data_IF_013291350291
#
_entry.id   IF_013291350291
#
_cell.length_a   1.000
_cell.length_b   1.000
_cell.length_c   1.000
_cell.angle_alpha   90.00
_cell.angle_beta   90.00
_cell.angle_gamma   90.00
#
_symmetry.space_group_name_H-M   'P 1'
#
loop_
_entity.id
_entity.type
_entity.pdbx_description
1 polymer ?
#
# COMPACT_ATOMS: atom_id res chain seq x y z
N UNK A 1 13.23 21.93 18.31
CA UNK A 1 13.69 21.28 18.83
C UNK A 1 15.00 20.96 18.00
N UNK A 2 15.80 21.29 17.05
CA UNK A 2 17.22 20.55 16.62
C UNK A 2 18.19 21.86 17.09
N UNK A 3 17.15 23.45 16.61
CA UNK A 3 18.03 24.99 16.68
C UNK A 3 17.91 25.14 18.19
N UNK A 4 17.27 24.76 18.98
CA UNK A 4 17.15 25.56 20.63
C UNK A 4 18.21 24.01 21.39
N UNK A 5 18.90 23.09 20.80
CA UNK A 5 19.11 22.30 21.61
C UNK A 5 20.67 22.42 22.04
N UNK A 6 20.79 22.45 22.89
CA UNK A 6 22.67 22.26 23.18
C UNK A 6 23.88 21.52 22.48
N UNK A 7 24.99 21.65 22.32
CA UNK A 7 25.69 21.01 21.01
C UNK A 7 25.96 19.70 21.29
N UNK A 8 25.99 19.41 22.61
CA UNK A 8 25.99 18.34 23.39
C UNK A 8 24.62 16.84 23.09
N UNK A 9 23.83 17.86 23.11
CA UNK A 9 22.49 16.71 22.75
C UNK A 9 22.57 16.58 21.54
N UNK A 10 22.54 17.64 20.58
CA UNK A 10 22.77 17.36 19.64
C UNK A 10 23.58 16.08 18.67
N UNK A 11 25.31 16.06 19.15
CA UNK A 11 25.73 15.12 18.81
C UNK A 11 25.33 13.92 19.47
N UNK A 12 24.55 13.57 20.61
CA UNK A 12 24.46 12.39 20.43
C UNK A 12 23.76 11.50 20.06
N UNK A 13 24.03 10.29 20.13
CA UNK A 13 23.49 9.05 18.77
C UNK A 13 21.59 9.06 19.00
N UNK A 14 21.69 9.13 19.98
CA UNK A 14 19.94 8.87 20.43
C UNK A 14 19.21 10.33 20.40
N UNK A 15 19.50 11.31 20.52
CA UNK A 15 19.09 12.45 19.68
C UNK A 15 18.95 12.48 18.17
N UNK A 16 19.94 12.37 17.53
CA UNK A 16 20.18 12.28 15.97
C UNK A 16 19.33 11.21 15.49
N UNK A 17 19.01 10.05 16.31
CA UNK A 17 18.08 8.98 15.73
C UNK A 17 16.58 9.51 16.24
N UNK A 18 16.50 9.85 17.13
CA UNK A 18 14.79 10.68 17.05
C UNK A 18 14.96 11.53 16.25
N UNK A 19 15.27 12.60 15.76
CA UNK A 19 15.42 13.72 15.04
C UNK A 19 15.49 12.88 13.40
N UNK A 20 16.45 12.03 13.04
CA UNK A 20 15.67 10.87 11.91
C UNK A 20 14.78 10.63 12.09
N UNK A 21 14.30 10.14 12.58
CA UNK A 21 12.82 9.82 12.99
C UNK A 21 11.73 10.51 12.25
N UNK A 22 11.85 11.67 13.14
CA UNK A 22 11.37 13.03 12.99
C UNK A 22 11.13 13.57 11.70
N UNK A 23 12.26 13.60 10.90
CA UNK A 23 12.31 14.65 9.62
C UNK A 23 11.76 12.81 8.58
N UNK A 24 12.07 11.97 8.87
CA UNK A 24 11.70 10.83 8.34
C UNK A 24 10.25 11.01 7.91
N UNK A 25 9.44 11.22 8.93
CA UNK A 25 7.81 10.57 9.13
C UNK A 25 7.53 12.28 7.98
N UNK A 26 8.26 13.61 8.70
CA UNK A 26 7.86 14.86 8.24
C UNK A 26 7.77 14.52 6.66
N UNK A 27 8.41 13.89 6.10
CA UNK A 27 9.04 13.88 4.52
C UNK A 27 8.17 12.98 3.97
N UNK A 28 8.11 11.87 4.61
CA UNK A 28 7.18 11.34 4.12
C UNK A 28 5.11 11.15 4.30
N UNK A 29 4.82 11.93 5.35
CA UNK A 29 4.01 12.72 5.41
C UNK A 29 3.58 13.60 4.13
N UNK A 30 4.53 14.87 3.76
CA UNK A 30 4.38 15.35 2.45
C UNK A 30 4.42 15.07 1.22
N UNK A 31 5.02 13.79 1.57
CA UNK A 31 4.79 13.54 0.30
C UNK A 31 3.76 12.09 -0.21
N UNK A 32 3.14 11.57 1.22
CA UNK A 32 1.73 10.98 0.85
C UNK A 32 0.75 11.97 0.91
N UNK A 33 0.82 12.97 1.12
CA UNK A 33 -0.28 14.11 1.05
C UNK A 33 -0.23 14.58 -0.57
N UNK A 34 1.12 14.75 -1.17
CA UNK A 34 1.31 15.22 -2.43
C UNK A 34 1.07 14.32 -3.34
N UNK A 35 1.18 13.13 -3.32
CA UNK A 35 1.36 11.88 -4.28
C UNK A 35 -0.54 11.45 -4.11
N UNK A 36 -0.91 11.75 -3.21
CA UNK A 36 -2.23 11.30 -3.34
C UNK A 36 -3.22 12.33 -3.92
N UNK A 37 -2.99 13.76 -4.17
CA UNK A 37 -3.60 14.56 -4.55
C UNK A 37 -3.09 14.44 -6.04
N UNK A 38 -1.94 13.89 -6.38
CA UNK A 38 -1.60 13.53 -8.18
C UNK A 38 -2.62 12.27 -8.38
N UNK A 39 -2.49 10.95 -7.50
CA UNK A 39 -3.78 9.90 -8.26
C UNK A 39 -5.31 10.35 -7.98
N UNK A 40 -5.40 11.50 -7.41
CA UNK A 40 -6.79 12.05 -7.37
C UNK A 40 -6.58 12.71 -8.60
N UNK A 41 -5.80 14.08 -9.09
CA UNK A 41 -6.02 14.26 -10.17
C UNK A 41 -5.56 13.72 -11.08
N UNK A 42 -4.66 12.48 -11.44
CA UNK A 42 -4.90 11.55 -11.85
C UNK A 42 -6.05 10.58 -12.98
N UNK A 43 -6.87 10.02 -11.62
CA UNK A 43 -7.84 9.77 -11.87
C UNK A 43 -9.36 10.35 -12.43
N UNK A 44 -9.30 11.80 -12.14
CA UNK A 44 -10.23 12.76 -12.41
C UNK A 44 -9.80 12.82 -14.33
N UNK A 45 -8.42 12.96 -14.78
CA UNK A 45 -8.16 12.94 -16.07
C UNK A 45 -8.58 11.55 -17.01
N UNK A 46 -8.77 10.66 -16.11
CA UNK A 46 -8.93 9.27 -16.67
C UNK A 46 -10.74 9.43 -16.74
N UNK A 47 -11.02 10.07 -16.22
CA UNK A 47 -12.30 9.96 -16.02
C UNK A 47 -13.34 10.77 -17.35
N UNK A 48 -12.66 11.80 -17.80
CA UNK A 48 -12.77 11.91 -19.19
C UNK A 48 -12.61 11.06 -20.55
N UNK A 49 -12.07 9.74 -20.51
CA UNK A 49 -11.85 9.15 -21.64
C UNK A 49 -12.37 8.80 -22.35
N UNK A 50 -14.30 8.89 -21.99
CA UNK A 50 -14.82 8.91 -22.83
C UNK A 50 -15.17 10.21 -24.05
N UNK A 51 -14.74 11.56 -23.36
CA UNK A 51 -15.02 12.79 -24.33
C UNK A 51 -13.63 12.99 -24.95
N UNK A 52 -12.35 12.48 -24.59
CA UNK A 52 -10.97 12.99 -25.25
C UNK A 52 -10.32 11.75 -25.50
N UNK A 53 -11.02 10.44 -25.65
CA UNK A 53 -10.27 9.35 -26.22
C UNK A 53 -9.32 8.57 -24.94
N UNK A 54 -9.59 7.64 -25.03
CA UNK A 54 -8.83 6.24 -23.95
C UNK A 54 -6.95 6.46 -23.74
N UNK A 55 -6.50 6.75 -25.12
CA UNK A 55 -5.08 6.76 -24.75
C UNK A 55 -4.44 8.24 -24.26
N UNK A 56 -5.66 9.36 -24.91
CA UNK A 56 -5.45 11.09 -24.50
C UNK A 56 -5.49 10.94 -23.00
N UNK A 57 -6.76 10.46 -22.67
CA UNK A 57 -6.89 10.57 -21.22
C UNK A 57 -5.59 10.10 -20.36
N UNK A 58 -5.11 9.05 -20.59
CA UNK A 58 -3.95 7.63 -19.91
C UNK A 58 -2.67 8.80 -20.06
N UNK A 59 -2.48 9.26 -21.28
CA UNK A 59 -1.18 9.95 -21.05
C UNK A 59 -1.24 10.97 -20.45
N UNK A 60 -2.23 11.65 -20.13
CA UNK A 60 -2.66 13.55 -19.43
C UNK A 60 -2.15 12.61 -18.02
N UNK A 61 -3.11 11.41 -17.47
CA UNK A 61 -3.04 10.92 -16.55
C UNK A 61 -1.64 10.79 -15.61
N UNK A 62 -0.96 9.85 -16.61
CA UNK A 62 0.71 9.52 -16.42
C UNK A 62 1.47 10.50 -16.12
N UNK A 63 1.11 11.89 -17.02
CA UNK A 63 1.94 13.11 -16.73
C UNK A 63 2.13 13.77 -15.47
N UNK A 64 0.59 13.44 -14.90
CA UNK A 64 0.18 13.95 -13.51
C UNK A 64 0.89 13.10 -12.70
N UNK A 65 1.17 11.36 -12.71
CA UNK A 65 1.81 10.60 -11.58
C UNK A 65 3.16 10.89 -11.87
N UNK A 66 3.57 11.32 -12.90
CA UNK A 66 5.18 11.38 -13.28
C UNK A 66 5.54 12.73 -11.98
N UNK A 67 4.62 13.97 -11.74
CA UNK A 67 5.01 14.76 -11.70
C UNK A 67 5.69 14.78 -9.88
N UNK A 68 5.48 13.79 -9.11
CA UNK A 68 6.04 12.78 -8.15
C UNK A 68 7.31 13.08 -8.42
N UNK A 69 8.12 12.69 -9.30
CA UNK A 69 9.62 12.50 -9.79
C UNK A 69 9.50 13.64 -10.32
N UNK A 70 9.50 14.74 -11.25
CA UNK A 70 9.87 15.53 -12.15
C UNK A 70 9.75 17.02 -10.94
N UNK A 71 8.71 17.41 -10.33
CA UNK A 71 8.42 18.09 -8.86
C UNK A 71 8.39 17.34 -8.22
N UNK A 72 9.17 17.24 -7.45
CA UNK A 72 9.17 16.30 -5.96
C UNK A 72 9.21 17.41 -4.69
N UNK A 73 8.67 16.92 -3.71
CA UNK A 73 8.55 18.30 -2.68
C UNK A 73 9.35 17.33 -1.36
N UNK A 74 9.59 18.70 -0.26
CA UNK A 74 10.10 18.45 0.63
C UNK A 74 11.86 17.75 0.49
N UNK A 75 12.18 18.06 -0.26
CA UNK A 75 13.55 17.45 -0.36
C UNK A 75 14.97 17.83 0.43
N UNK A 76 14.61 19.42 1.33
CA UNK A 76 15.41 19.41 2.61
C UNK A 76 15.29 18.48 3.20
N UNK A 77 14.28 17.97 3.68
CA UNK A 77 13.82 16.73 4.65
C UNK A 77 14.81 15.35 4.59
N UNK A 78 14.23 15.49 3.17
CA UNK A 78 14.86 14.04 2.98
C UNK A 78 16.60 14.01 2.69
N UNK A 79 17.03 15.48 2.56
CA UNK A 79 18.49 15.81 2.73
C UNK A 79 18.81 15.91 4.12
N UNK A 80 17.84 15.94 5.10
CA UNK A 80 18.25 16.09 6.33
C UNK A 80 18.30 14.71 6.46
N UNK A 81 17.63 13.87 6.47
CA UNK A 81 17.59 12.27 6.54
C UNK A 81 18.89 11.70 6.41
N UNK A 82 19.54 12.31 5.05
CA UNK A 82 20.74 11.52 5.03
C UNK A 82 21.84 11.73 5.59
N UNK A 83 21.20 13.07 5.80
CA UNK A 83 22.96 13.91 6.44
C UNK A 83 22.95 13.56 7.65
N UNK A 84 21.65 13.08 8.96
CA UNK A 84 21.49 12.55 9.74
C UNK A 84 22.08 10.76 9.73
N UNK A 85 21.74 10.46 8.94
CA UNK A 85 22.37 8.61 8.64
C UNK A 85 23.87 9.07 8.51
N UNK A 86 24.44 9.71 7.76
CA UNK A 86 25.88 9.86 7.57
C UNK A 86 26.49 9.61 9.12
N UNK A 87 26.57 10.69 9.69
CA UNK A 87 26.34 11.07 11.12
C UNK A 87 26.23 10.09 11.84
N UNK A 88 25.05 9.13 11.97
CA UNK A 88 24.89 7.87 12.83
C UNK A 88 25.65 6.73 12.31
N UNK A 89 26.28 6.42 10.72
CA UNK A 89 27.02 5.50 10.57
C UNK A 89 28.47 5.88 11.07
N UNK A 90 28.96 7.57 11.21
CA UNK A 90 30.08 7.74 11.55
C UNK A 90 30.51 7.44 12.93
N UNK A 91 29.24 7.66 13.79
CA UNK A 91 29.49 7.81 15.18
C UNK A 91 29.04 6.60 15.90
N UNK A 92 28.47 5.88 15.67
CA UNK A 92 27.88 4.41 15.74
C UNK A 92 27.95 3.34 14.82
N UNK A 93 27.98 3.54 13.87
CA UNK A 93 28.36 2.33 12.81
C UNK A 93 26.75 2.03 12.36
N UNK A 94 25.76 2.71 12.45
CA UNK A 94 24.23 2.37 12.45
C UNK A 94 23.95 2.18 10.69
N UNK A 95 23.76 1.39 10.01
CA UNK A 95 23.41 0.79 8.58
C UNK A 95 22.43 1.12 8.43
N UNK A 96 22.12 1.86 8.14
CA UNK A 96 20.58 2.84 7.79
C UNK A 96 20.04 2.27 6.34
N UNK A 97 20.88 1.91 5.39
CA UNK A 97 21.10 1.53 4.02
C UNK A 97 21.55 0.46 3.50
N UNK A 98 21.10 -0.52 2.52
CA UNK A 98 22.15 -1.47 2.13
C UNK A 98 23.23 -0.98 1.24
N UNK A 99 23.00 -0.20 0.50
CA UNK A 99 23.37 0.47 -0.43
C UNK A 99 24.97 1.81 -0.18
N UNK A 100 24.55 1.99 1.08
CA UNK A 100 25.18 3.34 1.56
C UNK A 100 25.92 2.78 2.64
N UNK A 101 25.93 1.83 3.13
CA UNK A 101 26.34 1.27 4.65
C UNK A 101 26.50 0.07 5.05
N UNK A 102 26.06 -0.80 3.82
CA UNK A 102 26.60 -1.82 3.92
C UNK A 102 25.66 -2.76 4.95
N UNK A 103 24.55 -2.50 5.45
CA UNK A 103 23.30 -3.25 5.81
C UNK A 103 22.93 -4.91 5.44
N UNK A 104 22.53 -5.68 6.25
CA UNK A 104 22.35 -7.05 5.25
C UNK A 104 21.19 -7.08 4.67
N UNK A 105 20.25 -6.00 4.72
CA UNK A 105 18.69 -6.45 4.37
C UNK A 105 18.27 -4.99 4.92
N UNK A 106 17.42 -4.70 3.91
CA UNK A 106 16.28 -3.94 3.88
C UNK A 106 14.93 -4.04 5.22
N UNK A 107 15.32 -5.37 5.24
CA UNK A 107 13.99 -5.74 6.62
C UNK A 107 15.26 -5.91 8.04
N UNK A 108 16.39 -5.25 8.04
CA UNK A 108 17.10 -5.37 9.06
C UNK A 108 17.59 -4.12 9.36
N UNK A 109 16.86 -3.05 9.21
CA UNK A 109 16.97 -1.36 9.58
C UNK A 109 17.35 -0.45 8.58
N UNK A 110 17.67 -1.35 7.36
CA UNK A 110 17.93 -0.44 6.31
C UNK A 110 16.72 0.24 5.60
N UNK A 111 15.81 1.15 6.23
CA UNK A 111 14.65 2.02 5.91
C UNK A 111 14.55 2.90 4.86
N UNK A 112 15.89 3.70 5.17
CA UNK A 112 16.45 4.41 4.44
C UNK A 112 16.44 4.19 2.91
N UNK A 113 16.59 3.29 2.26
CA UNK A 113 16.71 2.21 1.08
C UNK A 113 14.92 2.66 0.02
N UNK A 114 14.15 2.81 1.61
CA UNK A 114 12.72 3.43 0.94
C UNK A 114 12.16 4.35 0.99
N UNK A 115 12.98 5.07 1.10
CA UNK A 115 12.65 6.38 1.51
C UNK A 115 11.73 7.27 0.14
N UNK A 116 12.21 6.96 -1.06
CA UNK A 116 11.46 7.40 -1.99
C UNK A 116 10.57 6.24 -3.21
N UNK A 117 10.60 5.26 -1.96
CA UNK A 117 9.41 4.61 -3.11
C UNK A 117 7.79 4.97 -3.07
N UNK A 118 6.64 4.71 -4.01
CA UNK A 118 6.05 5.13 -4.23
C UNK A 118 4.65 5.10 -2.87
N UNK A 119 4.67 6.22 -2.61
CA UNK A 119 2.84 6.54 -1.49
C UNK A 119 1.87 6.43 -1.87
N UNK A 120 1.44 5.95 -3.41
CA UNK A 120 0.59 6.23 -4.34
C UNK A 120 0.52 5.05 -5.13
N UNK A 121 -1.03 4.40 -6.01
CA UNK A 121 -1.09 3.32 -6.53
C UNK A 121 -0.06 3.95 -8.23
N UNK A 122 0.68 4.44 -8.18
CA UNK A 122 1.48 4.81 -9.72
C UNK A 122 2.01 3.58 -10.30
N UNK A 123 2.31 2.39 -9.74
CA UNK A 123 2.79 1.93 -9.83
C UNK A 123 1.82 0.71 -10.94
N UNK A 124 0.88 0.30 -10.31
CA UNK A 124 -0.23 -0.18 -10.59
C UNK A 124 -1.11 0.24 -11.71
N UNK A 125 -1.22 1.55 -11.51
CA UNK A 125 -1.77 2.62 -12.61
C UNK A 125 -0.89 2.51 -13.83
N UNK A 126 0.21 2.60 -13.73
CA UNK A 126 0.93 2.69 -14.85
C UNK A 126 0.79 1.12 -15.54
N UNK A 127 0.49 0.40 -14.92
CA UNK A 127 0.85 -0.92 -15.43
C UNK A 127 -0.93 -1.18 -16.03
N UNK A 128 -1.82 -0.45 -15.31
CA UNK A 128 -3.16 -0.40 -16.19
C UNK A 128 -3.15 0.30 -17.55
N UNK A 129 -2.48 1.79 -17.46
CA UNK A 129 -2.20 2.28 -18.78
C UNK A 129 -1.32 1.56 -19.60
N UNK A 130 -0.55 0.63 -19.44
CA UNK A 130 0.27 -0.07 -20.40
C UNK A 130 -0.83 -1.40 -21.28
N UNK A 131 -2.40 -1.66 -20.32
CA UNK A 131 -3.07 -2.81 -20.98
C UNK A 131 -4.25 -1.78 -21.79
N UNK A 132 -3.85 -0.60 -21.38
CA UNK A 132 -5.18 0.12 -22.60
C UNK A 132 -3.98 0.31 -23.77
N UNK A 133 -2.79 0.57 -23.73
CA UNK A 133 -2.16 0.82 -24.98
C UNK A 133 -1.93 -0.16 -25.73
N UNK A 134 -2.15 -1.13 -25.24
CA UNK A 134 -1.78 -2.89 -25.71
C UNK A 134 -3.22 -3.04 -26.40
N UNK A 135 -4.64 -2.46 -25.77
CA UNK A 135 -5.78 -3.13 -26.40
C UNK A 135 -6.15 -2.67 -28.07
N UNK A 136 -6.91 -3.41 -28.90
CA UNK A 136 -6.79 -3.54 -30.01
C UNK A 136 -7.91 -2.38 -30.26
N UNK A 137 -8.78 -2.45 -29.08
CA UNK A 137 -10.11 -1.18 -29.96
C UNK A 137 -10.14 -0.29 -28.94
N UNK A 138 -11.00 1.15 -29.11
CA UNK A 138 -11.36 2.20 -28.32
C UNK A 138 -12.00 1.25 -27.09
N UNK A 139 -13.26 0.54 -27.71
CA UNK A 139 -14.02 0.39 -26.74
C UNK A 139 -13.41 -0.95 -25.73
N UNK A 140 -12.39 -1.56 -25.83
CA UNK A 140 -11.65 -2.69 -25.27
C UNK A 140 -11.11 -0.90 -23.87
N UNK A 141 -10.42 -0.45 -24.58
CA UNK A 141 -9.60 0.67 -24.31
C UNK A 141 -10.62 1.36 -22.48
N UNK A 142 -11.99 1.92 -23.44
CA UNK A 142 -12.37 2.35 -22.58
C UNK A 142 -13.07 1.46 -21.17
N UNK A 143 -13.24 0.17 -21.66
CA UNK A 143 -13.29 -0.66 -20.73
C UNK A 143 -12.55 -1.05 -19.76
N UNK A 144 -10.83 -1.23 -19.76
CA UNK A 144 -9.78 -0.99 -19.01
C UNK A 144 -10.16 0.13 -18.10
N UNK A 145 -9.97 1.26 -18.58
CA UNK A 145 -10.43 2.93 -17.86
C UNK A 145 -11.36 2.57 -16.74
N UNK A 146 -12.50 2.17 -17.66
CA UNK A 146 -14.02 2.01 -17.04
C UNK A 146 -13.27 0.74 -15.69
N UNK A 147 -12.76 0.05 -15.80
CA UNK A 147 -12.46 -0.97 -14.85
C UNK A 147 -11.37 -0.34 -13.08
N UNK A 148 -10.66 0.26 -13.57
CA UNK A 148 -9.36 0.95 -12.86
C UNK A 148 -10.36 2.33 -12.35
N UNK A 149 -11.44 2.96 -12.73
CA UNK A 149 -11.94 3.78 -12.16
C UNK A 149 -12.93 3.19 -11.25
N UNK A 150 -13.52 1.81 -11.22
CA UNK A 150 -14.23 1.58 -10.43
C UNK A 150 -13.69 0.27 -9.58
N UNK A 151 -12.91 0.38 -9.39
CA UNK A 151 -11.83 -1.10 -8.92
C UNK A 151 -12.59 -1.52 -7.10
N UNK A 152 -12.77 -0.56 -6.91
CA UNK A 152 -13.59 -0.33 -5.65
C UNK A 152 -14.91 -0.32 -5.16
N UNK A 153 -15.70 0.13 -6.30
CA UNK A 153 -16.90 0.04 -6.51
C UNK A 153 -17.53 -1.71 -7.11
N UNK A 154 -18.14 -2.34 -5.96
CA UNK A 154 -18.60 -3.31 -5.71
C UNK A 154 -20.31 -3.72 -6.64
N UNK A 155 -20.44 -2.62 -7.45
CA UNK A 155 -22.07 -1.78 -7.73
C UNK A 155 -23.26 -2.51 -6.80
N UNK A 156 -24.38 -2.10 -6.93
CA UNK A 156 -25.62 -1.80 -6.45
C UNK A 156 -25.52 -3.39 -5.84
N UNK A 157 -25.80 -3.86 -4.34
CA UNK A 157 -26.12 -4.63 -3.27
C UNK A 157 -24.47 -5.67 -3.24
N UNK A 158 -23.43 -4.99 -3.84
CA UNK A 158 -22.21 -5.37 -3.53
C UNK A 158 -21.55 -5.29 -2.39
N UNK A 159 -20.74 -5.70 -2.29
CA UNK A 159 -19.43 -5.37 -1.21
C UNK A 159 -18.22 -4.97 -0.97
N UNK A 160 -17.30 -4.29 -0.75
CA UNK A 160 -15.54 -3.92 -0.82
C UNK A 160 -15.16 -3.83 0.30
N UNK A 161 -14.20 -5.10 0.69
CA UNK A 161 -13.94 -4.80 1.66
C UNK A 161 -12.10 -5.06 1.44
N UNK A 162 -10.95 -3.89 2.68
CA UNK A 162 -9.80 -3.47 2.12
C UNK A 162 -9.34 -3.97 3.57
N UNK A 163 -8.68 -5.63 3.38
CA UNK A 163 -8.57 -6.11 4.57
C UNK A 163 -7.29 -5.88 4.88
N UNK A 164 -6.94 -5.17 4.38
CA UNK A 164 -5.17 -4.52 4.82
C UNK A 164 -5.81 -3.23 5.72
N UNK A 165 -6.32 -2.67 6.38
CA UNK A 165 -7.12 -1.58 7.04
C UNK A 165 -8.26 -2.28 7.87
N UNK A 166 -7.34 -1.38 9.30
CA UNK A 166 -8.57 -1.87 10.40
C UNK A 166 -9.65 -1.24 10.41
N UNK A 167 -10.22 -0.13 9.40
CA UNK A 167 -11.16 0.97 9.62
C UNK A 167 -12.37 -0.30 8.80
N UNK A 168 -11.57 -1.20 8.00
CA UNK A 168 -12.47 -1.91 7.07
C UNK A 168 -12.83 -3.26 7.67
N UNK A 169 -12.42 -3.24 8.97
CA UNK A 169 -12.79 -4.95 9.46
C UNK A 169 -14.26 -4.94 10.14
N UNK A 170 -15.63 -3.77 9.67
CA UNK A 170 -16.59 -4.09 10.17
C UNK A 170 -17.34 -5.44 10.15
N UNK A 171 -17.04 -6.40 8.84
CA UNK A 171 -16.91 -7.67 8.31
C UNK A 171 -16.15 -8.51 9.23
N UNK A 172 -14.74 -8.22 8.99
CA UNK A 172 -14.15 -9.80 9.88
C UNK A 172 -14.85 -10.09 11.13
N UNK A 173 -14.96 -11.11 11.10
CA UNK A 173 -15.04 -12.29 12.69
C UNK A 173 -13.97 -11.21 13.45
N UNK A 174 -14.42 -11.24 14.60
CA UNK A 174 -12.96 -11.27 15.21
C UNK A 174 -12.38 -12.34 16.29
N UNK A 175 -11.26 -12.04 16.38
CA UNK A 175 -10.92 -13.16 16.98
C UNK A 175 -10.71 -13.18 18.26
N UNK A 176 -10.24 -15.10 19.00
CA UNK A 176 -10.34 -14.91 20.68
C UNK A 176 -9.43 -13.30 21.48
N UNK A 177 -10.02 -13.22 22.26
CA UNK A 177 -9.60 -11.89 22.96
C UNK A 177 -8.37 -12.58 23.48
N UNK A 178 -7.75 -10.91 23.92
CA UNK A 178 -6.42 -11.18 24.88
C UNK A 178 -5.98 -11.58 25.92
N UNK A 179 -6.84 -12.31 26.89
CA UNK A 179 -6.97 -13.00 27.61
C UNK A 179 -6.35 -14.61 27.39
N UNK A 180 -6.82 -15.23 25.83
CA UNK A 180 -6.38 -16.12 25.36
C UNK A 180 -5.34 -16.09 24.24
N UNK A 181 -5.28 -15.05 24.13
CA UNK A 181 -4.04 -14.92 22.96
C UNK A 181 -3.05 -13.84 23.07
N UNK A 182 -2.57 -13.67 24.09
CA UNK A 182 -2.60 -12.57 24.13
C UNK A 182 -0.83 -12.07 23.33
N UNK A 183 -0.40 -13.08 22.81
CA UNK A 183 0.83 -13.01 21.63
C UNK A 183 -0.55 -12.80 20.41
N UNK A 184 -1.19 -12.54 20.23
CA UNK A 184 -2.41 -11.90 18.76
C UNK A 184 -1.69 -13.01 17.67
N UNK A 185 -1.08 -14.23 17.95
CA UNK A 185 -1.12 -15.08 17.61
C UNK A 185 -2.18 -16.18 16.66
N UNK A 186 -3.48 -16.37 17.54
CA UNK A 186 -4.51 -17.15 17.05
C UNK A 186 -5.63 -16.33 16.63
N UNK A 187 -5.42 -14.81 16.51
CA UNK A 187 -6.24 -14.08 15.98
C UNK A 187 -5.86 -13.17 14.51
N UNK A 188 -6.99 -12.80 13.81
CA UNK A 188 -6.32 -11.94 12.25
C UNK A 188 -5.86 -10.90 12.47
N UNK A 189 -4.95 -10.41 11.89
CA UNK A 189 -4.56 -9.46 12.03
C UNK A 189 -4.08 -8.58 10.72
N UNK A 190 -3.70 -6.86 10.90
CA UNK A 190 -3.21 -6.40 9.74
C UNK A 190 -1.82 -6.82 10.14
N UNK A 191 -0.85 -7.35 8.87
CA UNK A 191 0.60 -7.16 8.85
C UNK A 191 0.98 -6.47 7.46
N UNK A 192 2.44 -6.63 7.86
CA UNK A 192 2.83 -5.42 6.74
C UNK A 192 3.47 -6.55 5.72
N UNK A 193 2.91 -6.28 3.87
CA UNK A 193 3.49 -7.42 3.44
C UNK A 193 5.13 -7.38 3.34
N UNK A 194 5.21 -7.82 1.99
CA UNK A 194 6.60 -8.21 1.58
C UNK A 194 7.01 -6.87 0.67
N UNK A 195 6.82 -5.54 0.79
CA UNK A 195 7.00 -4.16 0.48
C UNK A 195 6.61 -4.29 -0.91
N UNK A 196 6.76 -2.82 -1.48
CA UNK A 196 6.51 -2.24 -2.73
C UNK A 196 7.83 -2.57 -4.14
N UNK A 197 8.33 -2.99 -3.67
CA UNK A 197 9.49 -3.30 -4.25
C UNK A 197 9.08 -4.27 -5.75
N UNK A 198 9.16 -3.22 -7.11
CA UNK A 198 9.00 -4.18 -8.52
C UNK A 198 7.68 -4.58 -8.76
N UNK A 199 6.92 -4.12 -7.96
CA UNK A 199 5.43 -4.49 -7.56
C UNK A 199 4.52 -3.77 -9.03
N UNK A 200 4.33 -3.98 -9.60
CA UNK A 200 3.09 -3.05 -10.40
C UNK A 200 1.80 -3.24 -9.91
N UNK A 201 1.16 -3.99 -9.00
CA UNK A 201 0.40 -4.31 -8.81
C UNK A 201 -0.23 -3.83 -7.34
N UNK A 202 0.55 -2.84 -6.49
CA UNK A 202 0.32 -2.23 -5.27
C UNK A 202 -0.87 -1.91 -5.16
N UNK A 203 -2.06 -2.22 -5.00
CA UNK A 203 -3.29 -1.48 -4.10
C UNK A 203 -3.48 -0.43 -3.33
N UNK A 204 -3.78 0.61 -3.43
CA UNK A 204 -4.21 1.97 -2.46
C UNK A 204 -4.85 1.10 -1.03
N UNK A 205 -4.16 1.70 -0.02
CA UNK A 205 -4.72 1.29 1.38
C UNK A 205 -5.55 2.54 1.66
N UNK A 206 -6.80 2.07 2.57
CA UNK A 206 -7.54 2.88 2.96
C UNK A 206 -6.86 3.39 4.56
N UNK A 207 -6.46 3.92 5.06
CA UNK A 207 -5.60 4.26 6.55
C UNK A 207 -6.34 5.83 6.85
N UNK A 208 -6.72 5.95 8.34
CA UNK A 208 -7.10 7.00 8.63
C UNK A 208 -5.99 8.35 8.64
N UNK A 209 -5.83 8.95 7.88
CA UNK A 209 -4.26 9.53 7.96
C UNK A 209 -4.60 10.58 8.62
N UNK A 210 -3.01 11.49 9.16
CA UNK A 210 -2.69 12.21 9.91
C UNK A 210 -4.15 13.57 9.85
N UNK A 211 -4.80 13.90 10.64
CA UNK A 211 -5.89 14.98 11.24
C UNK A 211 -7.08 13.66 11.02
N UNK A 212 -7.36 12.57 11.30
CA UNK A 212 -8.65 12.05 10.63
C UNK A 212 -9.39 11.80 9.52
N UNK A 213 -8.48 12.32 8.54
CA UNK A 213 -8.87 12.34 6.99
C UNK A 213 -8.24 10.91 6.48
N UNK A 214 -8.89 10.55 5.30
CA UNK A 214 -8.72 9.18 5.02
C UNK A 214 -7.33 9.37 4.29
N UNK A 215 -6.25 8.95 4.57
CA UNK A 215 -4.89 8.76 3.66
C UNK A 215 -4.71 7.35 2.31
N UNK A 216 -4.84 7.37 1.10
CA UNK A 216 -4.18 6.31 0.48
C UNK A 216 -3.07 5.83 1.18
N UNK A 217 -2.59 4.59 1.02
CA UNK A 217 -1.28 4.38 1.43
C UNK A 217 -0.93 3.35 0.25
N UNK A 218 0.26 3.09 -0.37
CA UNK A 218 0.59 2.63 -1.79
C UNK A 218 1.54 1.42 -1.15
N UNK A 219 1.44 1.24 0.42
CA UNK A 219 2.56 0.30 1.17
C UNK A 219 1.36 -0.89 1.12
N UNK A 220 2.13 -2.82 1.01
CA UNK A 220 1.28 -3.70 0.76
C UNK A 220 1.11 -3.73 2.24
N UNK A 221 0.34 -3.93 2.74
CA UNK A 221 -0.78 -3.82 3.92
C UNK A 221 -1.44 -4.99 3.57
N UNK A 222 -1.89 -5.87 4.46
CA UNK A 222 -2.78 -7.08 4.48
C UNK A 222 -3.72 -7.83 5.53
N UNK A 223 -4.10 -8.79 5.50
CA UNK A 223 -4.68 -9.12 6.82
C UNK A 223 -4.19 -10.32 6.50
N UNK A 224 -3.56 -11.07 7.87
CA UNK A 224 -2.96 -12.11 8.10
C UNK A 224 -3.68 -13.07 8.98
N UNK A 225 -3.44 -14.49 8.84
CA UNK A 225 -3.95 -15.07 9.89
C UNK A 225 -1.94 -16.00 10.10
N UNK A 226 -1.91 -16.40 11.44
CA UNK A 226 -0.91 -17.31 11.84
C UNK A 226 -1.48 -18.61 11.99
N UNK A 227 -0.39 -19.76 12.32
CA UNK A 227 -1.04 -21.07 12.54
C UNK A 227 -2.06 -21.54 11.92
N UNK A 228 -2.62 -21.76 10.22
CA UNK A 228 -3.76 -21.86 10.16
C UNK A 228 -5.29 -21.15 10.75
N UNK A 229 -4.88 -20.23 11.11
CA UNK A 229 -6.01 -19.23 11.83
C UNK A 229 -6.61 -18.84 10.38
N UNK A 230 -8.09 -19.32 10.88
CA UNK A 230 -9.11 -18.84 9.45
C UNK A 230 -9.22 -17.09 9.59
N UNK A 231 -9.31 -16.79 8.33
CA UNK A 231 -9.74 -14.87 8.35
C UNK A 231 -11.10 -15.52 7.82
N UNK A 232 -12.52 -14.57 8.54
CA UNK A 232 -13.71 -15.00 8.34
C UNK A 232 -14.40 -13.60 8.66
N UNK A 233 -14.98 -13.76 7.09
CA UNK A 233 -15.29 -12.44 6.74
C UNK A 233 -17.00 -12.80 6.69
N UNK A 234 -17.67 -12.05 7.10
CA UNK A 234 -19.34 -12.16 7.14
C UNK A 234 -20.25 -11.21 6.45
N UNK A 235 -20.94 -11.44 5.59
CA UNK A 235 -21.62 -11.15 4.64
C UNK A 235 -23.32 -11.05 4.95
N UNK A 236 -24.12 -9.80 5.68
CA UNK A 236 -25.56 -10.09 5.83
C UNK A 236 -26.54 -9.51 4.57
N UNK A 237 -27.88 -10.22 4.71
CA UNK A 237 -28.58 -9.31 3.60
C UNK A 237 -28.33 -9.27 2.46
N UNK A 238 -27.80 -10.54 1.69
CA UNK A 238 -27.99 -10.77 0.79
C UNK A 238 -29.08 -10.83 -0.23
N UNK A 239 -29.47 -10.70 -0.72
CA UNK A 239 -30.43 -10.48 -2.27
C UNK A 239 -30.56 -11.77 -2.85
N UNK A 240 -31.07 -13.13 -2.21
CA UNK A 240 -31.54 -14.49 -2.16
C UNK A 240 -31.60 -14.50 -3.99
N UNK A 241 -32.19 -13.46 -4.69
CA UNK A 241 -32.44 -13.48 -6.49
C UNK A 241 -31.59 -13.43 -6.86
N UNK A 242 -30.34 -12.57 -6.51
CA UNK A 242 -28.69 -11.89 -7.27
C UNK A 242 -27.85 -12.75 -7.13
N UNK A 243 -27.30 -12.92 -7.88
CA UNK A 243 -26.24 -14.07 -8.25
C UNK A 243 -24.91 -12.75 -7.58
N UNK A 244 -24.26 -13.32 -7.09
CA UNK A 244 -22.74 -12.96 -6.23
C UNK A 244 -21.20 -13.70 -7.11
N UNK A 245 -20.68 -12.98 -7.56
CA UNK A 245 -19.54 -12.98 -7.78
C UNK A 245 -18.37 -12.66 -6.63
N UNK A 246 -17.52 -13.32 -6.23
CA UNK A 246 -16.63 -12.90 -5.55
C UNK A 246 -15.45 -12.58 -6.19
N UNK A 247 -14.56 -11.99 -5.52
CA UNK A 247 -13.36 -11.63 -6.22
C UNK A 247 -12.25 -11.37 -4.92
N UNK A 248 -11.17 -12.10 -4.74
CA UNK A 248 -10.26 -11.59 -4.02
C UNK A 248 -8.56 -11.74 -4.28
N UNK A 249 -7.97 -10.84 -3.70
CA UNK A 249 -6.81 -10.42 -3.99
C UNK A 249 -5.89 -11.01 -2.75
N UNK A 250 -5.13 -12.31 -3.20
CA UNK A 250 -3.98 -12.75 -2.34
C UNK A 250 -2.48 -12.31 -2.74
N UNK A 251 -1.87 -12.38 -1.65
CA UNK A 251 -0.74 -11.98 -2.09
C UNK A 251 0.29 -12.43 -0.94
N UNK A 252 1.58 -12.55 -1.30
CA UNK A 252 2.28 -13.55 -0.21
C UNK A 252 3.91 -13.21 -0.79
N UNK A 253 4.83 -13.80 0.25
CA UNK A 253 6.16 -14.10 -0.52
C UNK A 253 6.73 -15.89 -0.43
N UNK A 254 5.52 -16.59 0.12
CA UNK A 254 5.81 -17.79 0.61
C UNK A 254 4.90 -18.63 -0.64
N UNK A 255 5.38 -20.05 -0.79
CA UNK A 255 4.65 -21.15 -1.22
C UNK A 255 3.88 -21.58 0.07
N UNK A 256 2.39 -21.01 -0.84
CA UNK A 256 1.52 -21.39 0.91
C UNK A 256 0.47 -21.70 0.16
N UNK A 257 -0.68 -23.01 0.48
CA UNK A 257 -1.75 -23.53 -0.05
C UNK A 257 -2.88 -22.21 1.03
N UNK A 258 -3.74 -21.83 -0.35
CA UNK A 258 -4.87 -20.80 -0.20
C UNK A 258 -6.09 -21.61 -0.15
N UNK A 259 -6.97 -21.83 0.80
CA UNK A 259 -8.11 -22.95 1.05
C UNK A 259 -9.11 -21.49 0.70
N UNK A 260 -10.34 -21.02 0.47
CA UNK A 260 -11.67 -20.09 0.13
C UNK A 260 -12.81 -21.28 0.71
N UNK A 261 -13.88 -21.26 1.91
CA UNK A 261 -14.74 -21.95 2.02
C UNK A 261 -16.28 -20.79 2.24
N UNK A 262 -17.14 -20.96 1.90
CA UNK A 262 -17.77 -20.07 1.97
C UNK A 262 -19.35 -21.25 3.08
N UNK A 263 -19.67 -20.95 3.28
CA UNK A 263 -21.13 -21.24 4.59
C UNK A 263 -20.33 -22.58 5.20
N UNK A 264 -18.98 -22.58 5.82
CA UNK A 264 -18.40 -23.60 6.15
C UNK A 264 -18.18 -24.67 5.69
N UNK A 265 -18.60 -25.25 4.53
CA UNK A 265 -19.04 -26.15 3.82
C UNK A 265 -18.44 -26.30 2.36
N UNK A 266 -18.61 -25.09 1.38
CA UNK A 266 -18.55 -24.98 0.20
C UNK A 266 -16.84 -24.38 0.22
N UNK A 267 -16.27 -25.48 -0.90
CA UNK A 267 -14.95 -25.13 -1.21
C UNK A 267 -15.23 -24.10 -2.48
N UNK A 268 -15.08 -23.01 -2.17
CA UNK A 268 -14.85 -21.86 -3.50
C UNK A 268 -13.95 -22.05 -4.05
N UNK A 269 -12.50 -22.69 -3.54
CA UNK A 269 -11.24 -22.52 -4.16
C UNK A 269 -10.31 -22.77 -3.15
N UNK A 270 -9.22 -24.10 -3.79
CA UNK A 270 -8.28 -24.71 -3.07
C UNK A 270 -7.07 -24.75 -4.07
N UNK A 271 -5.76 -23.66 -3.90
CA UNK A 271 -4.51 -23.73 -4.66
C UNK A 271 -3.46 -23.69 -3.81
N UNK A 272 -2.53 -23.32 -4.31
CA UNK A 272 -0.96 -23.46 -3.91
C UNK A 272 -0.42 -22.04 -4.56
N UNK A 273 -0.61 -21.07 -3.88
CA UNK A 273 0.50 -19.68 -4.04
C UNK A 273 1.81 -19.86 -4.36
N UNK A 274 2.06 -18.98 -5.32
CA UNK A 274 3.90 -19.72 -5.94
C UNK A 274 4.45 -18.18 -4.99
N UNK A 275 3.83 -16.87 -4.32
CA UNK A 275 4.38 -16.25 -3.75
C UNK A 275 4.79 -15.24 -5.05
N UNK A 276 4.87 -15.17 -6.59
CA UNK A 276 5.42 -14.16 -7.27
C UNK A 276 4.56 -12.85 -7.41
N UNK A 277 3.33 -13.33 -7.93
CA UNK A 277 2.36 -12.29 -8.20
C UNK A 277 0.82 -12.39 -7.43
N UNK A 278 0.06 -11.20 -6.96
CA UNK A 278 -1.22 -11.80 -6.41
C UNK A 278 -2.29 -12.70 -7.63
N UNK A 279 -2.69 -13.58 -6.82
CA UNK A 279 -4.21 -13.65 -7.56
C UNK A 279 -5.50 -12.98 -7.65
N UNK A 280 -6.00 -12.97 -8.99
CA UNK A 280 -7.10 -12.51 -8.51
C UNK A 280 -8.34 -13.52 -8.56
#
# INVERSE_FOLDING_TARGET
MEREAPPHVVSNYRFQMGLLRAYYDAYVRRRLLYETELEKEALEALAAARDVGAERAVARAEKILLRARTQPVAQELERRCWQLADSLFKNIGAQLSVERYGAISRSRGAFLDAIDEPLNDVRWLLAQFERVRRAESERERLRIVHEVLNRTNPGPGGFYDNLGTWGSWQRVAPGVGWDEDPGTLLSPRVSFGAGLRGQEWVHTIQAKGFEGQAVPLAWLVQATGLYDTPLTVRYENLDPRSRYRLRVAYTGRFRSRIKLVADDSIVVHDFIQTGEKPLW
#
